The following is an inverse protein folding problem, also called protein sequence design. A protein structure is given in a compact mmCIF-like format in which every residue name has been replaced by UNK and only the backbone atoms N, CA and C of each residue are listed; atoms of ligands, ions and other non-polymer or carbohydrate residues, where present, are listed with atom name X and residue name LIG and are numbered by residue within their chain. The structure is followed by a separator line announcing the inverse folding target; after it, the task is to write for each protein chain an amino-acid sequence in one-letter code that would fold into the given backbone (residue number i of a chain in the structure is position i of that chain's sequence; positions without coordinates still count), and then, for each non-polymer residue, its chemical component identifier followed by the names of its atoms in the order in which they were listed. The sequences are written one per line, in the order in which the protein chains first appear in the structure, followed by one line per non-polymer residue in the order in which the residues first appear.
data_IF_850620941420
#
_entry.id   IF_850620941420
#
_cell.length_a   1.000
_cell.length_b   1.000
_cell.length_c   1.000
_cell.angle_alpha   90.00
_cell.angle_beta   90.00
_cell.angle_gamma   90.00
#
_symmetry.space_group_name_H-M   'P 1'
#
loop_
_entity.id
_entity.type
_entity.pdbx_description
1 polymer ?
#
# COMPACT_ATOMS: atom_id res chain seq x y z
N UNK A 1 -4.91 -22.11 -0.96
CA UNK A 1 -4.93 -20.52 -2.06
C UNK A 1 -6.39 -20.26 -2.23
N UNK A 2 -7.12 -21.21 -2.45
CA UNK A 2 -8.55 -20.35 -2.49
C UNK A 2 -9.04 -19.51 -1.24
N UNK A 3 -9.14 -20.28 -0.37
CA UNK A 3 -9.72 -19.35 1.14
C UNK A 3 -8.49 -17.82 1.32
N UNK A 4 -7.38 -18.09 0.57
CA UNK A 4 -6.79 -16.53 0.62
C UNK A 4 -7.34 -15.67 -0.04
N UNK A 5 -7.99 -16.25 -0.92
CA UNK A 5 -8.45 -15.38 -2.62
C UNK A 5 -9.94 -14.44 -2.26
N UNK A 6 -9.96 -15.64 -1.32
CA UNK A 6 -11.69 -15.44 -0.50
C UNK A 6 -11.73 -14.35 0.59
N UNK A 7 -10.89 -14.26 0.89
CA UNK A 7 -10.53 -13.54 2.31
C UNK A 7 -10.18 -12.00 2.03
N UNK A 8 -9.12 -12.21 0.85
CA UNK A 8 -8.80 -10.56 0.22
C UNK A 8 -9.50 -10.37 -0.82
N UNK A 9 -11.00 -10.36 -0.59
CA UNK A 9 -11.86 -10.11 -2.01
C UNK A 9 -11.67 -8.94 -2.50
N UNK A 10 -11.09 -7.65 -1.76
CA UNK A 10 -10.40 -6.38 -2.67
C UNK A 10 -9.71 -6.50 -3.48
N UNK A 11 -8.80 -7.74 -3.50
CA UNK A 11 -7.76 -7.49 -4.40
C UNK A 11 -7.99 -8.16 -5.81
N UNK A 12 -6.89 -8.07 -6.88
CA UNK A 12 -7.02 -9.05 -7.77
C UNK A 12 -5.62 -9.35 -7.41
N UNK A 13 -5.19 -10.92 -8.20
CA UNK A 13 -3.79 -11.39 -8.43
C UNK A 13 -4.18 -11.64 -9.82
N UNK A 14 -2.39 -10.62 -10.34
CA UNK A 14 -2.20 -10.60 -11.56
C UNK A 14 -0.71 -11.25 -11.66
N UNK A 15 -0.61 -12.23 -13.10
CA UNK A 15 0.94 -12.65 -13.58
C UNK A 15 1.11 -11.75 -14.16
N UNK A 16 2.43 -11.04 -13.90
CA UNK A 16 3.82 -9.82 -14.22
C UNK A 16 4.73 -10.77 -14.71
N UNK A 17 5.27 -9.96 -15.61
CA UNK A 17 6.80 -10.33 -15.69
C UNK A 17 7.69 -9.08 -14.70
N UNK A 18 8.35 -9.26 -13.72
CA UNK A 18 8.90 -8.34 -12.93
C UNK A 18 10.49 -7.94 -13.45
N UNK A 19 10.34 -6.83 -13.50
CA UNK A 19 11.60 -6.21 -14.06
C UNK A 19 12.98 -5.99 -12.92
N UNK A 20 14.03 -6.06 -12.89
CA UNK A 20 15.27 -6.11 -11.92
C UNK A 20 15.32 -4.78 -12.12
N UNK A 21 16.62 -4.15 -11.38
CA UNK A 21 16.84 -2.88 -11.12
C UNK A 21 17.74 -2.54 -12.47
N UNK A 22 18.49 -3.47 -12.91
CA UNK A 22 18.96 -2.75 -13.99
C UNK A 22 18.00 -2.97 -15.49
N UNK A 23 16.58 -3.18 -14.95
CA UNK A 23 15.94 -2.64 -16.42
C UNK A 23 16.06 -4.29 -16.81
N UNK A 24 16.49 -5.56 -16.64
CA UNK A 24 16.31 -7.15 -17.37
C UNK A 24 15.04 -7.11 -16.50
N UNK A 25 14.11 -8.16 -17.33
CA UNK A 25 13.07 -8.65 -17.17
C UNK A 25 13.69 -10.57 -16.76
N UNK A 26 12.55 -10.92 -15.78
CA UNK A 26 12.60 -11.64 -15.19
C UNK A 26 12.03 -13.04 -15.95
N UNK A 27 12.26 -13.99 -16.11
CA UNK A 27 12.17 -15.63 -17.52
C UNK A 27 11.18 -15.62 -17.01
N UNK A 28 10.98 -15.53 -15.44
CA UNK A 28 9.62 -16.39 -14.65
C UNK A 28 8.24 -15.65 -14.63
N UNK A 29 7.06 -15.69 -14.73
CA UNK A 29 6.52 -14.75 -14.60
C UNK A 29 5.95 -15.03 -12.79
N UNK A 30 5.31 -13.74 -12.26
CA UNK A 30 4.95 -13.83 -10.79
C UNK A 30 3.87 -13.29 -10.27
N UNK A 31 2.84 -13.50 -9.52
CA UNK A 31 1.68 -13.15 -9.01
C UNK A 31 2.19 -11.94 -8.34
N UNK A 32 1.39 -10.76 -8.81
CA UNK A 32 1.43 -9.27 -8.01
C UNK A 32 0.35 -9.30 -7.32
N UNK A 33 0.00 -8.82 -6.34
CA UNK A 33 -1.61 -8.32 -5.86
C UNK A 33 -1.58 -7.04 -6.19
N UNK A 34 -2.84 -6.44 -6.32
CA UNK A 34 -3.13 -5.41 -7.20
C UNK A 34 -4.72 -5.06 -6.59
N UNK A 35 -5.09 -4.11 -6.63
CA UNK A 35 -6.42 -3.55 -6.44
C UNK A 35 -7.38 -4.00 -7.65
N UNK A 36 -8.42 -4.22 -7.13
CA UNK A 36 -9.70 -3.75 -8.19
C UNK A 36 -9.68 -2.24 -8.32
N UNK A 37 -10.95 -1.83 -9.32
CA UNK A 37 -11.69 -0.50 -8.98
C UNK A 37 -12.87 -0.79 -8.45
N UNK A 38 -13.66 0.02 -8.09
CA UNK A 38 -14.67 -0.20 -7.45
C UNK A 38 -15.71 -0.83 -8.29
N UNK A 39 -15.71 -0.22 -9.66
CA UNK A 39 -16.33 -0.55 -10.83
C UNK A 39 -15.93 -2.13 -10.96
N UNK A 40 -14.87 -2.59 -11.13
CA UNK A 40 -14.20 -4.04 -11.13
C UNK A 40 -14.83 -5.21 -10.33
N UNK A 41 -14.61 -4.46 -9.08
CA UNK A 41 -15.00 -5.42 -7.60
C UNK A 41 -16.85 -5.37 -8.40
N UNK A 42 -17.46 -4.58 -8.30
CA UNK A 42 -19.30 -4.80 -8.35
C UNK A 42 -19.38 -5.49 -9.34
N UNK A 43 -18.65 -5.36 -10.87
CA UNK A 43 -18.70 -6.63 -11.83
C UNK A 43 -18.50 -8.38 -11.56
N UNK A 44 -16.84 -7.73 -10.68
CA UNK A 44 -16.10 -9.59 -10.54
C UNK A 44 -16.50 -9.68 -9.32
N UNK A 45 -16.59 -9.54 -8.02
CA UNK A 45 -17.02 -10.04 -7.00
C UNK A 45 -18.04 -9.95 -6.35
N UNK A 46 -18.79 -8.44 -6.86
CA UNK A 46 -20.73 -8.84 -6.16
C UNK A 46 -21.44 -8.91 -7.82
N UNK A 47 -20.85 -9.53 -8.52
CA UNK A 47 -21.78 -9.85 -10.27
C UNK A 47 -22.92 -9.57 -10.47
N UNK A 48 -22.50 -7.70 -10.20
CA UNK A 48 -23.53 -6.80 -10.60
C UNK A 48 -24.74 -6.60 -9.46
N UNK A 49 -24.52 -7.19 -8.18
CA UNK A 49 -25.66 -7.46 -7.37
C UNK A 49 -25.43 -6.48 -6.45
N UNK A 50 -26.26 -5.04 -6.10
CA UNK A 50 -26.29 -3.95 -5.28
C UNK A 50 -26.07 -4.65 -4.04
N UNK A 51 -27.08 -5.62 -3.54
CA UNK A 51 -27.16 -5.94 -2.41
C UNK A 51 -25.64 -6.77 -1.60
N UNK A 52 -25.27 -7.51 -2.54
CA UNK A 52 -23.67 -7.87 -1.88
C UNK A 52 -22.80 -6.76 -1.77
N UNK A 53 -22.60 -5.79 -2.82
CA UNK A 53 -21.99 -4.60 -2.10
C UNK A 53 -22.66 -3.77 -0.75
N UNK A 54 -24.41 -3.74 -0.92
CA UNK A 54 -24.39 -3.32 0.66
C UNK A 54 -23.77 -3.84 2.00
N UNK A 55 -23.71 -5.31 1.39
CA UNK A 55 -23.71 -5.87 2.78
C UNK A 55 -22.38 -5.87 3.01
N UNK A 56 -21.31 -5.24 1.78
CA UNK A 56 -20.06 -5.60 2.43
C UNK A 56 -19.83 -4.17 2.97
N UNK A 57 -20.11 -3.11 2.73
CA UNK A 57 -19.79 -2.01 2.32
C UNK A 57 -20.75 -1.06 2.79
N UNK A 58 -21.71 -0.59 1.75
CA UNK A 58 -22.97 -0.24 2.05
C UNK A 58 -23.44 0.19 3.46
N UNK A 59 -23.77 -0.60 3.99
CA UNK A 59 -24.21 -0.87 5.48
C UNK A 59 -23.21 -0.24 6.37
N UNK A 60 -22.01 0.14 6.38
CA UNK A 60 -20.77 1.19 7.28
C UNK A 60 -20.95 2.36 6.22
N UNK A 61 -21.64 2.62 5.39
CA UNK A 61 -21.87 3.91 5.14
C UNK A 61 -20.30 4.57 3.94
N UNK A 62 -19.63 3.27 3.48
CA UNK A 62 -18.64 2.98 2.73
C UNK A 62 -19.33 3.07 1.21
N UNK A 63 -19.12 4.10 0.63
CA UNK A 63 -19.77 4.70 -0.90
C UNK A 63 -18.51 4.20 -1.91
N UNK A 64 -17.01 4.27 -1.42
CA UNK A 64 -15.91 3.81 -2.01
C UNK A 64 -14.87 3.14 -1.71
N UNK A 65 -14.59 1.99 -1.98
CA UNK A 65 -13.26 1.17 -1.44
C UNK A 65 -12.10 1.59 -1.43
N UNK A 66 -12.01 2.28 -2.68
CA UNK A 66 -10.55 2.95 -2.67
C UNK A 66 -10.50 4.39 -3.10
N UNK A 67 -10.28 4.78 -2.30
CA UNK A 67 -10.21 6.68 -1.74
C UNK A 67 -8.67 6.87 -2.32
N UNK A 68 -8.68 8.47 -2.87
CA UNK A 68 -7.13 8.95 -3.28
C UNK A 68 -6.87 9.88 -2.13
N UNK A 69 -7.30 10.46 -1.18
CA UNK A 69 -7.18 11.18 0.12
C UNK A 69 -6.19 10.63 1.54
N UNK A 70 -5.64 9.43 1.18
CA UNK A 70 -5.14 8.85 2.67
C UNK A 70 -3.91 9.07 2.42
N UNK A 71 -3.81 9.65 3.43
CA UNK A 71 -2.30 9.60 4.28
C UNK A 71 -1.59 8.86 5.08
N UNK A 72 -0.35 8.61 4.64
CA UNK A 72 0.30 7.66 5.90
C UNK A 72 0.06 7.96 7.51
N UNK A 73 0.11 6.96 8.37
CA UNK A 73 0.26 7.25 9.52
C UNK A 73 1.96 7.67 9.42
N UNK A 74 2.17 8.66 10.25
CA UNK A 74 3.61 9.29 10.15
C UNK A 74 4.67 8.11 11.25
N UNK A 75 4.29 7.94 12.09
CA UNK A 75 4.94 6.81 13.46
C UNK A 75 5.27 5.82 11.64
N UNK A 76 4.20 4.95 11.57
CA UNK A 76 4.14 3.74 10.76
C UNK A 76 5.51 4.81 9.35
N UNK A 77 4.86 5.20 8.81
CA UNK A 77 5.91 5.64 7.03
C UNK A 77 7.49 5.59 7.80
N UNK A 78 7.58 6.60 9.35
CA UNK A 78 9.33 6.17 9.94
C UNK A 78 9.32 5.20 9.70
N UNK A 79 8.56 4.48 10.38
CA UNK A 79 9.34 3.10 10.75
C UNK A 79 9.78 2.12 9.29
N UNK A 80 8.61 2.27 8.19
CA UNK A 80 9.22 1.70 6.82
C UNK A 80 10.59 2.07 6.25
N UNK A 81 10.68 3.62 6.58
CA UNK A 81 11.65 4.22 5.46
C UNK A 81 12.76 3.87 6.26
N UNK A 82 12.94 3.87 7.55
CA UNK A 82 13.98 3.57 8.45
C UNK A 82 14.11 1.78 8.52
N UNK A 83 13.15 1.04 8.09
CA UNK A 83 14.00 -0.45 7.91
C UNK A 83 13.76 0.12 6.19
N UNK A 84 13.68 0.36 5.28
CA UNK A 84 14.41 0.23 3.82
C UNK A 84 15.66 0.83 3.61
N UNK A 85 16.05 1.35 4.97
CA UNK A 85 17.44 2.30 5.11
C UNK A 85 18.38 1.09 5.62
N UNK A 86 17.57 0.62 6.83
CA UNK A 86 18.88 -0.11 7.31
C UNK A 86 18.87 -1.21 6.45
N UNK A 87 17.94 -1.39 5.52
CA UNK A 87 18.18 -3.09 4.20
C UNK A 87 20.04 -2.82 3.50
N UNK A 88 19.51 -1.33 2.69
CA UNK A 88 20.31 -1.24 1.63
C UNK A 88 19.94 0.27 1.35
N UNK A 89 21.32 0.87 1.00
CA UNK A 89 21.04 2.21 0.41
C UNK A 89 20.10 2.18 -1.19
N UNK A 90 19.90 0.91 -2.05
CA UNK A 90 19.22 0.74 -3.44
C UNK A 90 17.63 0.55 -2.69
N UNK A 91 17.83 -0.17 -1.46
CA UNK A 91 15.81 -0.22 -0.85
C UNK A 91 15.40 0.78 -0.45
N UNK A 92 16.47 1.90 0.38
CA UNK A 92 15.91 3.14 0.83
C UNK A 92 15.54 3.90 -0.24
N UNK A 93 16.20 3.61 -1.68
CA UNK A 93 16.03 4.90 -2.46
C UNK A 93 14.71 4.10 -3.47
N UNK A 94 14.60 3.16 -4.04
CA UNK A 94 14.14 2.25 -4.01
C UNK A 94 12.12 2.61 -3.20
N UNK A 95 12.56 2.15 -2.27
CA UNK A 95 11.07 2.32 -1.47
C UNK A 95 10.95 3.71 -1.20
N UNK A 96 11.54 4.97 -1.63
CA UNK A 96 11.15 6.63 -1.81
C UNK A 96 10.40 7.29 -3.01
N UNK A 97 11.09 6.37 -4.02
CA UNK A 97 10.88 6.59 -5.48
C UNK A 97 9.83 5.81 -5.72
N UNK A 98 9.45 4.93 -5.45
CA UNK A 98 8.72 3.68 -6.30
C UNK A 98 7.27 3.02 -4.71
N UNK A 99 6.86 4.29 -3.74
CA UNK A 99 6.23 4.17 -3.16
C UNK A 99 5.30 5.38 -3.07
N UNK A 100 3.96 4.80 -3.34
CA UNK A 100 3.10 6.26 -3.62
C UNK A 100 1.91 6.22 -2.25
N UNK A 101 1.31 8.03 -2.05
CA UNK A 101 -0.19 8.20 -1.38
C UNK A 101 -1.09 7.13 -1.91
N UNK A 102 -2.22 7.57 -1.41
CA UNK A 102 -3.53 7.45 -2.12
C UNK A 102 -3.93 7.97 -3.35
N UNK A 103 -3.29 8.98 -3.37
CA UNK A 103 -3.33 9.69 -4.84
C UNK A 103 -2.74 9.18 -5.88
N UNK A 104 -1.56 7.95 -5.84
CA UNK A 104 -0.90 7.56 -6.70
C UNK A 104 -0.16 8.00 -7.53
N UNK A 105 0.29 9.28 -7.11
CA UNK A 105 1.29 10.23 -7.96
C UNK A 105 2.84 10.64 -7.01
N UNK A 106 1.76 11.23 -6.17
CA UNK A 106 3.11 11.78 -4.92
C UNK A 106 4.01 10.79 -4.53
N UNK A 107 4.91 10.71 -4.51
CA UNK A 107 6.01 9.48 -3.83
C UNK A 107 6.24 9.60 -2.60
N UNK A 108 7.00 9.25 -1.74
CA UNK A 108 7.34 9.12 -0.44
C UNK A 108 7.95 10.09 -0.26
N UNK A 109 8.98 10.30 -1.47
CA UNK A 109 10.51 11.21 -1.10
C UNK A 109 10.02 12.67 -1.35
N UNK A 110 8.81 13.01 -2.16
CA UNK A 110 8.00 14.00 -2.43
C UNK A 110 7.09 14.14 -1.29
N UNK A 111 6.71 13.71 -0.75
CA UNK A 111 5.99 13.66 0.62
C UNK A 111 6.85 14.30 1.59
N UNK A 112 7.67 13.84 2.07
CA UNK A 112 8.60 14.02 3.04
C UNK A 112 8.89 15.29 2.91
N UNK A 113 8.82 15.97 1.82
CA UNK A 113 9.56 17.41 1.40
C UNK A 113 8.41 18.55 1.39
N UNK A 114 7.43 18.60 1.51
CA UNK A 114 6.02 18.80 1.68
C UNK A 114 5.96 19.46 3.72
N UNK A 115 5.47 20.23 3.41
CA UNK A 115 4.75 21.15 4.95
C UNK A 115 4.55 19.99 5.73
N UNK A 116 3.33 18.90 5.08
CA UNK A 116 2.87 17.98 5.96
C UNK A 116 3.60 16.57 6.16
N UNK A 117 4.70 16.43 5.36
CA UNK A 117 5.46 15.29 5.59
C UNK A 117 7.20 15.48 6.54
N UNK A 118 6.43 17.14 6.55
CA UNK A 118 8.30 17.85 7.65
C UNK A 118 7.82 17.17 8.87
N UNK A 119 9.26 16.48 9.20
CA UNK A 119 9.15 16.23 11.09
C UNK A 119 8.51 14.87 10.74
N UNK A 120 8.41 14.15 10.06
CA UNK A 120 7.85 12.62 10.51
C UNK A 120 9.32 11.76 10.89
N UNK A 121 10.48 12.04 10.28
CA UNK A 121 12.01 11.33 10.47
C UNK A 121 12.49 11.57 11.58
N UNK A 122 11.83 12.96 12.20
CA UNK A 122 12.39 12.96 13.71
C UNK A 122 11.07 12.44 14.76
N UNK A 123 10.27 12.32 14.53
CA UNK A 123 9.40 11.96 15.23
C UNK A 123 9.47 10.73 16.12
N UNK A 124 9.72 10.47 17.05
CA UNK A 124 9.99 9.16 18.25
C UNK A 124 8.80 8.84 18.25
N UNK A 125 8.90 7.51 18.28
CA UNK A 125 7.67 6.64 19.01
C UNK A 125 7.13 6.91 20.77
N UNK A 126 6.14 6.74 20.36
CA UNK A 126 5.80 7.05 22.01
C UNK A 126 6.58 5.65 23.08
N UNK A 127 7.19 6.19 24.08
CA UNK A 127 8.06 5.61 25.17
C UNK A 127 7.90 4.36 25.51
N UNK A 128 6.37 4.00 25.89
CA UNK A 128 5.84 3.31 26.48
C UNK A 128 5.55 1.47 26.10
N UNK A 129 5.94 1.69 23.93
CA UNK A 129 5.37 0.18 23.89
C UNK A 129 5.89 -0.07 22.27
N UNK A 130 6.13 1.20 21.64
CA UNK A 130 7.15 0.67 20.53
C UNK A 130 8.60 0.89 20.18
N UNK A 131 9.04 2.06 21.23
CA UNK A 131 10.81 1.63 21.09
C UNK A 131 11.32 0.21 20.95
N UNK A 132 10.85 -0.38 21.83
CA UNK A 132 11.66 -2.31 21.43
C UNK A 132 11.25 -2.59 20.41
N UNK A 133 9.81 -2.37 20.10
CA UNK A 133 9.25 -3.23 18.60
C UNK A 133 9.60 -2.62 17.25
N UNK A 134 9.78 -1.15 17.41
CA UNK A 134 10.33 -0.38 15.92
C UNK A 134 11.47 -0.60 15.90
N UNK A 135 12.29 -0.56 16.85
CA UNK A 135 13.76 -0.44 16.23
C UNK A 135 14.40 0.21 17.10
N UNK A 136 13.96 0.87 17.89
CA UNK A 136 14.99 1.77 18.50
C UNK A 136 14.76 3.07 18.84
#
# INVERSE_FOLDING_TARGET
VPSFIEREHEFRFLAVTPETFNGLFYATPSVLCARYSDEEYFLNRCQGNVDVLYQQYGRYGIEKIWVDDILPCRLYLRHCVLAAKNLSETAYDNFLDHTFLGDRKTTIREYLQTQQGSGIMEEEPPEMFLRQRYGG
#
